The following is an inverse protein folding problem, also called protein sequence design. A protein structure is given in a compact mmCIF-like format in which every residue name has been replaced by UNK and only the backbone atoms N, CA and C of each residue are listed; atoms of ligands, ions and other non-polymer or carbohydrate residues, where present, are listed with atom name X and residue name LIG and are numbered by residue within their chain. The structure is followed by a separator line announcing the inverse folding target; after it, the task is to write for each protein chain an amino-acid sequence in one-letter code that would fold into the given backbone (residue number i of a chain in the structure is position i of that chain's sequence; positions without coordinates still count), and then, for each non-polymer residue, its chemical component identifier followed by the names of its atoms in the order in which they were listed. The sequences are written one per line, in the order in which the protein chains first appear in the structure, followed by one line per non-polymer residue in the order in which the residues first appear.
data_IF_208714038619
#
_entry.id   IF_208714038619
#
_cell.length_a   1.000
_cell.length_b   1.000
_cell.length_c   1.000
_cell.angle_alpha   90.00
_cell.angle_beta   90.00
_cell.angle_gamma   90.00
#
_symmetry.space_group_name_H-M   'P 1'
#
loop_
_entity.id
_entity.type
_entity.pdbx_description
1 polymer ?
#
# COMPACT_ATOMS: atom_id res chain seq x y z
N UNK A 1 41.69 -4.33 3.29
CA UNK A 1 40.63 -3.61 2.40
C UNK A 1 39.45 -4.38 2.49
N UNK A 2 37.94 -4.03 2.38
CA UNK A 2 37.39 -4.93 2.36
C UNK A 2 36.61 -5.15 0.73
N UNK A 3 37.14 -6.47 0.26
CA UNK A 3 36.44 -6.84 -1.15
C UNK A 3 34.90 -6.27 -1.66
N UNK A 4 35.43 -4.84 -3.22
CA UNK A 4 34.24 -4.49 -3.03
C UNK A 4 33.14 -5.79 -4.16
N UNK A 5 32.35 -5.89 -3.92
CA UNK A 5 31.46 -6.85 -4.51
C UNK A 5 30.73 -6.47 -5.81
N UNK A 6 30.81 -6.84 -7.06
CA UNK A 6 30.03 -6.83 -8.13
C UNK A 6 28.69 -6.95 -8.33
N UNK A 7 27.54 -6.36 -8.83
CA UNK A 7 26.37 -6.08 -8.17
C UNK A 7 25.79 -8.17 -8.10
N UNK A 8 26.18 -9.15 -8.93
CA UNK A 8 25.77 -10.65 -9.34
C UNK A 8 26.30 -10.64 -8.04
N UNK A 9 27.53 -10.90 -7.30
CA UNK A 9 28.19 -10.94 -5.95
C UNK A 9 27.27 -10.57 -4.79
N UNK A 10 26.91 -9.60 -4.77
CA UNK A 10 26.05 -8.99 -3.90
C UNK A 10 24.51 -9.14 -4.17
N UNK A 11 23.83 -9.18 -5.07
CA UNK A 11 22.50 -9.88 -4.61
C UNK A 11 22.54 -11.13 -4.30
N UNK A 12 23.58 -12.63 -4.67
CA UNK A 12 23.95 -13.55 -4.14
C UNK A 12 24.33 -13.66 -2.76
N UNK A 13 24.79 -12.34 -2.36
CA UNK A 13 24.49 -11.92 -0.46
C UNK A 13 23.64 -11.65 0.13
N UNK A 14 22.55 -11.10 -0.45
CA UNK A 14 21.37 -10.47 -0.34
C UNK A 14 20.66 -11.32 -0.26
N UNK A 15 20.13 -12.34 -0.99
CA UNK A 15 19.36 -13.48 -1.46
C UNK A 15 20.15 -14.16 -0.04
N UNK A 16 20.61 -14.93 0.04
CA UNK A 16 21.27 -15.91 1.06
C UNK A 16 20.86 -14.91 2.63
N UNK A 17 21.44 -13.70 2.84
CA UNK A 17 21.10 -13.02 4.07
C UNK A 17 19.62 -13.08 4.54
N UNK A 18 18.89 -12.99 3.53
CA UNK A 18 17.04 -12.38 3.27
C UNK A 18 16.60 -14.50 3.95
N UNK A 19 17.30 -15.47 2.78
CA UNK A 19 16.59 -17.11 3.54
C UNK A 19 17.22 -17.06 5.18
N UNK A 20 18.31 -16.51 5.48
CA UNK A 20 19.20 -16.88 6.52
C UNK A 20 18.49 -16.18 7.54
N UNK A 21 18.15 -15.02 7.55
CA UNK A 21 16.94 -13.95 8.57
C UNK A 21 15.88 -14.88 8.19
N UNK A 22 15.01 -15.02 7.91
CA UNK A 22 13.61 -15.65 7.10
C UNK A 22 13.91 -17.33 8.49
N UNK A 23 14.82 -17.97 8.32
CA UNK A 23 14.68 -18.94 9.01
C UNK A 23 15.07 -18.55 10.19
N UNK A 24 15.63 -18.10 10.64
CA UNK A 24 16.21 -17.50 12.49
C UNK A 24 14.41 -16.73 12.81
N UNK A 25 13.58 -18.06 13.00
CA UNK A 25 12.67 -17.69 14.28
C UNK A 25 12.79 -16.67 15.60
N UNK A 26 14.12 -16.74 16.40
CA UNK A 26 14.11 -16.19 17.42
C UNK A 26 14.45 -15.04 17.25
N UNK A 27 15.28 -14.51 16.24
CA UNK A 27 15.34 -13.17 15.79
C UNK A 27 13.98 -12.43 14.97
N UNK A 28 13.14 -13.22 14.76
CA UNK A 28 11.82 -12.67 14.16
C UNK A 28 10.95 -12.35 15.27
N UNK A 29 10.89 -13.07 16.13
CA UNK A 29 10.06 -12.79 17.19
C UNK A 29 9.92 -11.66 18.08
N UNK A 30 11.61 -11.55 18.11
CA UNK A 30 12.08 -10.03 19.21
C UNK A 30 11.79 -8.76 18.51
N UNK A 31 11.86 -9.13 16.70
CA UNK A 31 11.77 -7.87 16.34
C UNK A 31 10.68 -7.62 16.25
N UNK A 32 9.29 -8.78 15.59
CA UNK A 32 8.05 -8.34 16.28
C UNK A 32 7.46 -8.30 17.41
N UNK A 33 8.04 -8.50 18.47
CA UNK A 33 7.76 -8.26 20.14
C UNK A 33 8.25 -6.63 20.03
N UNK A 34 9.29 -5.70 19.77
CA UNK A 34 9.50 -4.79 19.50
C UNK A 34 8.78 -3.43 18.87
N UNK A 35 8.21 -3.82 17.73
CA UNK A 35 7.25 -3.44 16.68
C UNK A 35 5.74 -2.82 17.00
N UNK A 36 5.59 -4.21 17.67
CA UNK A 36 4.02 -4.36 18.12
C UNK A 36 4.42 -3.11 20.14
N UNK A 37 5.04 -3.35 20.46
CA UNK A 37 5.41 -3.03 21.72
C UNK A 37 5.41 -1.54 21.68
N UNK A 38 6.06 -0.96 20.48
CA UNK A 38 6.73 0.55 20.02
C UNK A 38 4.86 1.07 19.67
N UNK A 39 4.30 0.21 18.95
CA UNK A 39 3.09 0.76 18.11
C UNK A 39 1.84 0.82 19.25
N UNK A 40 1.81 0.35 20.64
CA UNK A 40 0.59 0.11 21.01
C UNK A 40 0.83 0.89 22.12
N UNK A 41 2.39 1.64 22.56
CA UNK A 41 2.50 2.60 23.23
C UNK A 41 2.49 3.76 22.49
N UNK A 42 2.96 4.12 21.46
CA UNK A 42 3.44 5.12 20.90
C UNK A 42 2.54 5.45 19.43
N UNK A 43 1.89 4.48 19.43
CA UNK A 43 1.70 4.61 17.95
C UNK A 43 2.77 4.69 16.62
N UNK A 44 3.60 4.25 16.80
CA UNK A 44 4.53 4.66 16.13
C UNK A 44 4.71 4.59 14.34
N UNK A 45 3.49 3.19 13.91
CA UNK A 45 2.87 3.02 12.60
C UNK A 45 2.47 4.63 12.30
N UNK A 46 2.15 5.54 13.01
CA UNK A 46 1.54 6.69 12.49
C UNK A 46 2.20 7.80 12.70
N UNK A 47 3.71 7.98 12.87
CA UNK A 47 4.49 8.94 13.08
C UNK A 47 5.08 9.28 11.83
N UNK A 48 5.06 8.92 10.77
CA UNK A 48 5.60 8.98 9.70
C UNK A 48 4.89 9.31 8.42
N UNK A 49 5.14 10.60 7.73
CA UNK A 49 4.29 11.12 7.07
C UNK A 49 5.02 10.86 5.47
N UNK A 50 3.84 11.34 4.32
CA UNK A 50 4.44 11.26 3.36
C UNK A 50 4.15 12.46 2.53
N UNK A 51 5.08 13.48 1.98
CA UNK A 51 4.65 15.27 1.65
C UNK A 51 4.08 15.60 2.44
N UNK A 52 3.93 16.02 3.56
CA UNK A 52 3.02 16.02 5.07
C UNK A 52 1.35 15.65 5.17
N UNK A 53 1.10 14.66 4.58
CA UNK A 53 0.28 13.58 5.35
C UNK A 53 0.50 12.63 5.98
N UNK A 54 0.28 11.90 7.09
CA UNK A 54 0.50 10.94 7.72
C UNK A 54 0.04 10.00 6.94
N UNK A 55 1.33 8.92 7.15
CA UNK A 55 1.03 7.84 6.28
C UNK A 55 0.79 6.72 7.09
N UNK A 56 0.17 5.68 7.58
CA UNK A 56 -0.21 4.78 8.44
C UNK A 56 0.32 3.25 7.88
N UNK A 57 1.96 3.52 7.60
CA UNK A 57 2.20 2.55 6.87
C UNK A 57 3.69 2.22 7.36
N UNK A 58 3.91 0.78 7.59
CA UNK A 58 5.41 0.73 8.10
C UNK A 58 6.40 0.90 6.50
N UNK A 59 7.37 1.51 7.03
CA UNK A 59 8.57 1.36 5.90
C UNK A 59 8.81 0.59 4.91
N UNK A 60 9.40 -0.41 5.93
CA UNK A 60 9.46 -1.27 4.77
C UNK A 60 8.70 -1.89 4.29
N UNK A 61 6.86 -1.88 4.29
CA UNK A 61 6.07 -2.52 3.90
C UNK A 61 5.97 -1.50 1.98
N UNK A 62 6.22 0.26 2.59
CA UNK A 62 5.85 0.82 1.71
C UNK A 62 7.07 0.08 0.37
N UNK A 63 8.25 -0.14 0.79
CA UNK A 63 9.23 -0.83 -0.01
C UNK A 63 9.01 -2.29 -0.90
N UNK A 64 8.22 -3.02 0.02
CA UNK A 64 7.80 -3.82 -0.55
C UNK A 64 6.47 -3.75 -1.28
N UNK A 65 5.69 -3.10 -1.26
CA UNK A 65 5.10 -2.70 -2.12
C UNK A 65 5.34 -1.96 -3.55
N UNK A 66 6.21 -1.38 -3.19
CA UNK A 66 6.84 -0.14 -4.63
C UNK A 66 7.65 -1.62 -5.47
N UNK A 67 8.35 -2.58 -4.78
CA UNK A 67 9.17 -3.72 -5.20
C UNK A 67 7.82 -4.38 -6.27
N UNK A 68 7.05 -4.58 -5.60
CA UNK A 68 5.81 -5.75 -6.06
C UNK A 68 4.93 -4.71 -7.71
N UNK A 69 4.85 -3.30 -6.92
CA UNK A 69 4.21 -2.31 -8.06
C UNK A 69 4.94 -2.69 -9.25
N UNK A 70 5.99 -2.21 -9.06
CA UNK A 70 7.37 -1.96 -10.19
C UNK A 70 7.29 -3.64 -10.93
N UNK A 71 7.33 -4.98 -10.68
CA UNK A 71 7.28 -6.10 -10.99
C UNK A 71 6.29 -6.29 -11.60
N UNK A 72 4.69 -5.72 -11.08
CA UNK A 72 3.33 -6.35 -11.94
C UNK A 72 3.06 -5.18 -12.67
N UNK A 73 3.66 -3.90 -12.83
CA UNK A 73 3.07 -3.00 -13.68
C UNK A 73 1.56 -3.19 -13.65
N UNK A 74 1.16 -2.92 -12.83
CA UNK A 74 -0.91 -2.76 -12.61
C UNK A 74 -1.03 -1.37 -13.44
N UNK A 75 -2.02 -1.12 -13.93
CA UNK A 75 -2.96 0.26 -14.67
C UNK A 75 -3.61 0.80 -13.53
N UNK A 76 -4.02 0.55 -12.13
CA UNK A 76 -4.59 1.37 -11.58
C UNK A 76 -3.90 0.57 -10.11
N UNK A 77 -3.13 1.10 -9.34
CA UNK A 77 -3.69 0.84 -7.62
C UNK A 77 -5.12 1.22 -7.07
N UNK A 78 -5.69 -0.02 -6.42
CA UNK A 78 -6.93 0.32 -6.05
C UNK A 78 -6.39 -0.04 -3.89
N UNK A 79 -6.98 1.33 -3.09
CA UNK A 79 -6.51 1.30 -2.32
C UNK A 79 -7.91 1.01 -1.27
N UNK A 80 -8.31 0.23 -0.72
CA UNK A 80 -9.68 0.35 0.39
C UNK A 80 -8.74 0.53 1.48
N UNK A 81 -9.11 1.60 2.39
CA UNK A 81 -8.42 2.46 3.56
C UNK A 81 -7.68 3.47 2.98
N UNK A 82 -8.02 4.89 2.97
CA UNK A 82 -7.45 6.01 3.03
C UNK A 82 -6.82 6.30 4.09
N UNK A 83 -7.63 6.52 5.11
CA UNK A 83 -7.24 7.52 6.32
C UNK A 83 -6.70 8.62 6.04
N UNK A 84 -5.48 9.17 6.32
CA UNK A 84 -5.14 10.71 6.33
C UNK A 84 -4.52 10.54 4.99
N UNK A 85 -4.31 10.04 4.29
CA UNK A 85 -4.25 9.89 2.50
C UNK A 85 -2.63 9.98 2.68
N UNK A 86 -1.45 9.29 3.19
CA UNK A 86 -0.22 9.53 3.21
C UNK A 86 0.20 8.52 2.28
N UNK A 87 -0.33 7.38 2.30
CA UNK A 87 -0.10 6.09 1.48
C UNK A 87 -0.92 6.50 -0.15
N UNK A 88 -2.17 7.02 -0.20
CA UNK A 88 -2.42 7.73 -1.40
C UNK A 88 -1.46 8.10 -2.04
N UNK A 89 -0.92 9.56 -1.36
CA UNK A 89 -0.05 9.90 -2.19
C UNK A 89 1.49 9.16 -2.27
N UNK A 90 2.04 8.49 -1.56
CA UNK A 90 2.90 7.62 -2.08
C UNK A 90 2.80 6.83 -3.29
N UNK A 91 1.89 6.05 -3.57
CA UNK A 91 1.12 5.30 -4.13
C UNK A 91 1.16 6.36 -5.80
N UNK A 92 0.24 7.27 -5.39
CA UNK A 92 0.48 8.38 -6.75
C UNK A 92 1.60 8.66 -7.59
N UNK A 93 2.85 9.10 -6.35
CA UNK A 93 3.93 9.57 -6.67
C UNK A 93 4.32 8.15 -7.79
N UNK A 94 4.69 7.06 -6.80
CA UNK A 94 4.86 5.83 -7.49
C UNK A 94 4.06 5.71 -9.20
N UNK A 95 2.96 5.68 -9.00
CA UNK A 95 2.18 6.05 -10.46
C UNK A 95 2.88 7.02 -11.62
N UNK A 96 3.24 7.71 -11.18
CA UNK A 96 3.88 9.02 -11.39
C UNK A 96 5.68 8.48 -12.26
N UNK A 97 5.64 7.71 -11.18
CA UNK A 97 7.44 7.16 -11.67
C UNK A 97 7.29 6.19 -12.49
N UNK A 98 6.71 5.26 -12.50
CA UNK A 98 6.57 3.92 -13.45
C UNK A 98 5.60 4.20 -14.50
N UNK A 99 4.67 5.57 -14.86
CA UNK A 99 4.07 6.03 -15.75
C UNK A 99 2.80 5.28 -15.90
N UNK A 100 2.30 4.72 -14.81
CA UNK A 100 0.93 4.00 -14.22
C UNK A 100 0.04 5.06 -14.43
N UNK A 101 -1.06 4.54 -14.73
CA UNK A 101 -2.47 5.82 -14.66
C UNK A 101 -3.04 6.64 -13.80
N UNK A 102 -2.69 5.53 -12.36
CA UNK A 102 -3.06 6.45 -10.78
C UNK A 102 -3.64 5.13 -9.73
N UNK A 103 -4.36 6.20 -9.20
CA UNK A 103 -5.20 5.31 -7.75
C UNK A 103 -6.45 6.04 -7.77
N UNK A 104 -7.40 4.55 -7.47
CA UNK A 104 -8.90 4.51 -6.62
C UNK A 104 -8.74 4.33 -5.36
N UNK A 105 -9.21 5.19 -4.45
CA UNK A 105 -8.86 5.53 -2.80
C UNK A 105 -10.13 5.17 -2.40
N UNK A 106 -10.28 4.25 -2.05
CA UNK A 106 -12.06 3.96 -1.05
C UNK A 106 -12.10 4.09 0.79
N UNK A 107 -12.86 5.00 1.31
CA UNK A 107 -12.68 4.91 2.17
C UNK A 107 -14.18 4.59 3.28
N UNK A 108 -14.50 4.61 4.33
CA UNK A 108 -16.00 5.01 4.82
C UNK A 108 -15.90 5.84 4.98
N UNK A 109 -14.71 7.55 5.13
CA UNK A 109 -14.92 8.98 5.43
C UNK A 109 -14.38 9.28 5.15
N UNK A 110 -13.92 10.15 4.18
CA UNK A 110 -13.12 10.96 3.31
C UNK A 110 -13.49 12.51 3.80
N UNK A 111 -12.53 13.00 4.68
CA UNK A 111 -12.89 14.78 4.76
C UNK A 111 -13.04 15.31 3.99
N UNK A 112 -13.76 16.13 3.70
CA UNK A 112 -13.28 17.30 2.50
C UNK A 112 -12.49 18.19 2.29
N UNK A 113 -11.94 18.62 3.29
CA UNK A 113 -10.67 19.30 3.49
C UNK A 113 -9.12 18.14 2.63
N UNK A 114 -9.22 17.11 3.27
CA UNK A 114 -8.28 15.81 2.99
C UNK A 114 -8.62 15.52 1.17
N UNK A 115 -9.70 15.75 0.85
CA UNK A 115 -10.34 15.12 -0.39
C UNK A 115 -9.38 16.50 -1.47
N UNK A 116 -9.17 17.60 -0.63
CA UNK A 116 -8.64 19.06 -1.63
C UNK A 116 -7.15 18.63 -1.32
N UNK A 117 -7.05 18.56 -0.50
CA UNK A 117 -5.20 18.46 -0.42
C UNK A 117 -4.83 17.50 -1.23
N UNK A 118 -5.48 16.10 -1.03
CA UNK A 118 -4.74 15.24 -1.86
C UNK A 118 -5.08 15.38 -3.70
N UNK A 119 -5.84 16.09 -3.82
CA UNK A 119 -6.05 16.90 -5.19
C UNK A 119 -5.18 17.74 -5.67
N UNK A 120 -4.89 18.25 -4.53
CA UNK A 120 -3.83 19.74 -4.64
C UNK A 120 -2.26 18.99 -4.79
N UNK A 121 -1.75 18.37 -4.30
CA UNK A 121 -0.75 17.58 -3.78
C UNK A 121 -0.54 16.44 -4.93
N UNK A 122 -1.72 15.74 -5.69
CA UNK A 122 -1.29 14.93 -6.46
C UNK A 122 -0.45 14.95 -7.92
N UNK A 123 0.33 14.07 -8.59
CA UNK A 123 0.99 14.67 -9.65
C UNK A 123 -0.20 14.56 -10.63
N UNK A 124 0.14 16.04 -11.26
CA UNK A 124 -0.51 16.27 -12.27
C UNK A 124 -1.07 15.24 -13.54
N UNK A 125 -0.35 14.26 -14.08
CA UNK A 125 -0.33 13.43 -15.01
C UNK A 125 -0.90 12.00 -14.52
N UNK A 126 -1.48 12.01 -13.24
CA UNK A 126 -1.70 10.78 -12.56
C UNK A 126 -3.73 11.02 -12.30
N UNK A 127 -3.98 9.76 -12.21
CA UNK A 127 -5.75 9.61 -12.37
C UNK A 127 -5.84 9.25 -10.83
N UNK A 128 -6.30 10.18 -9.86
CA UNK A 128 -7.38 10.08 -8.67
C UNK A 128 -8.67 9.67 -8.79
N UNK A 129 -8.90 8.88 -8.11
CA UNK A 129 -10.49 8.82 -7.86
C UNK A 129 -10.86 8.67 -6.15
N UNK A 130 -11.32 9.18 -5.73
CA UNK A 130 -11.95 9.23 -4.02
C UNK A 130 -13.18 8.70 -4.09
N UNK A 131 -13.97 7.65 -3.11
CA UNK A 131 -15.08 7.05 -3.49
C UNK A 131 -15.14 6.97 -1.89
N UNK A 132 -16.27 7.63 -1.11
CA UNK A 132 -16.52 7.29 -0.23
C UNK A 132 -17.62 6.85 -0.12
N UNK A 133 -17.79 5.48 0.86
CA UNK A 133 -18.64 4.43 1.37
C UNK A 133 -17.73 3.46 1.87
N UNK A 134 -18.79 2.31 2.31
CA UNK A 134 -18.12 0.43 2.74
C UNK A 134 -17.55 0.17 1.69
N UNK A 135 -16.68 -0.59 2.15
CA UNK A 135 -15.68 -1.48 1.17
C UNK A 135 -16.57 -2.75 0.54
N UNK A 136 -17.23 -3.35 1.66
CA UNK A 136 -18.21 -3.88 1.72
C UNK A 136 -19.59 -3.91 1.17
N UNK A 137 -19.96 -2.53 0.64
CA UNK A 137 -21.26 -2.38 0.11
C UNK A 137 -21.13 -2.34 -1.70
N UNK A 138 -21.95 -3.16 -1.94
CA UNK A 138 -22.34 -3.79 -3.25
C UNK A 138 -22.50 -2.85 -3.97
N UNK A 139 -22.76 -1.62 -3.89
CA UNK A 139 -22.58 -0.30 -4.78
C UNK A 139 -21.62 0.22 -4.92
N UNK A 140 -20.57 0.20 -4.01
CA UNK A 140 -19.76 0.57 -4.27
C UNK A 140 -18.53 -0.14 -4.65
N UNK A 141 -18.67 -1.63 -4.84
CA UNK A 141 -18.37 -2.58 -5.51
C UNK A 141 -18.12 -2.42 -7.07
N UNK A 142 -19.30 -2.00 -7.20
CA UNK A 142 -20.37 -2.20 -8.55
C UNK A 142 -19.43 -0.76 -9.51
N UNK A 143 -19.56 0.01 -8.58
CA UNK A 143 -19.07 1.42 -8.77
C UNK A 143 -17.36 1.49 -9.37
N UNK A 144 -16.67 0.65 -8.36
CA UNK A 144 -15.64 0.11 -8.41
C UNK A 144 -14.75 -0.22 -10.08
N UNK A 145 -15.80 -1.57 -9.73
CA UNK A 145 -15.58 -2.41 -10.88
C UNK A 145 -16.02 -1.81 -12.69
N UNK A 146 -16.74 -0.91 -12.53
CA UNK A 146 -16.69 -0.11 -13.70
C UNK A 146 -15.14 0.84 -13.62
N UNK A 147 -15.31 1.65 -12.86
CA UNK A 147 -13.89 2.05 -13.22
C UNK A 147 -12.78 1.46 -13.63
N UNK A 148 -12.33 0.13 -13.05
CA UNK A 148 -11.29 -0.49 -13.42
C UNK A 148 -11.52 -1.55 -14.17
N UNK A 149 -12.72 -1.43 -14.78
CA UNK A 149 -12.83 -2.67 -16.49
C UNK A 149 -11.58 -2.30 -17.17
N UNK A 150 -11.33 -3.41 -17.74
CA UNK A 150 -10.36 -3.67 -18.38
C UNK A 150 -8.97 -2.99 -18.32
N UNK A 151 -8.73 -3.10 -16.81
CA UNK A 151 -7.40 -2.67 -16.27
C UNK A 151 -6.86 -3.62 -15.62
N UNK A 152 -5.73 -4.03 -15.31
CA UNK A 152 -4.89 -4.60 -14.31
C UNK A 152 -4.55 -3.90 -13.10
N UNK A 153 -5.24 -4.66 -12.06
CA UNK A 153 -5.36 -3.74 -10.62
C UNK A 153 -3.83 -4.79 -9.87
N UNK A 154 -3.75 -3.81 -8.95
CA UNK A 154 -2.91 -3.94 -7.79
C UNK A 154 -3.33 -3.49 -6.66
N UNK A 155 -4.00 -4.53 -5.79
CA UNK A 155 -5.52 -4.06 -4.64
C UNK A 155 -4.72 -4.08 -2.95
N UNK A 156 -5.00 -2.99 -2.59
CA UNK A 156 -4.72 -3.09 -1.26
C UNK A 156 -6.00 -3.06 -0.69
N UNK A 157 -5.62 -4.30 0.82
CA UNK A 157 -6.76 -4.09 1.72
C UNK A 157 -6.36 -3.30 2.83
N UNK A 158 -6.58 -2.27 3.63
CA UNK A 158 -6.29 -1.86 4.58
C UNK A 158 -7.42 -1.18 5.25
N UNK A 159 -8.18 -1.40 5.11
CA UNK A 159 -9.52 -0.90 6.09
C UNK A 159 -9.79 -1.23 7.29
N UNK A 160 -10.42 -2.23 7.35
CA UNK A 160 -10.94 -3.15 8.69
C UNK A 160 -10.52 -4.07 8.85
N UNK A 161 -10.15 -4.15 9.99
CA UNK A 161 -8.80 -5.48 10.38
C UNK A 161 -9.36 -6.61 10.78
N UNK A 162 -10.85 -6.81 10.71
CA UNK A 162 -11.82 -7.74 11.23
C UNK A 162 -11.69 -8.38 10.50
N UNK A 163 -11.71 -10.33 11.24
CA UNK A 163 -11.65 -11.39 10.16
C UNK A 163 -12.97 -11.54 8.91
N UNK A 164 -14.19 -11.19 9.74
CA UNK A 164 -15.26 -11.06 8.69
C UNK A 164 -15.54 -9.94 7.79
N UNK A 165 -14.98 -8.32 7.87
CA UNK A 165 -14.85 -7.68 6.87
C UNK A 165 -13.77 -7.93 6.17
N UNK A 166 -12.42 -8.56 6.64
CA UNK A 166 -11.21 -8.49 5.29
C UNK A 166 -12.14 -9.84 4.43
N UNK A 167 -12.50 -10.91 4.88
CA UNK A 167 -13.04 -11.90 4.17
C UNK A 167 -14.09 -11.35 3.45
N UNK A 168 -15.00 -10.59 3.34
CA UNK A 168 -16.12 -10.10 2.84
C UNK A 168 -15.41 -9.29 1.55
N UNK A 169 -14.18 -8.48 1.57
CA UNK A 169 -13.62 -7.45 0.66
C UNK A 169 -12.49 -8.73 0.01
N UNK A 170 -11.84 -9.83 0.66
CA UNK A 170 -11.53 -10.71 -0.36
C UNK A 170 -12.38 -11.56 -1.57
N UNK A 171 -13.72 -11.75 -0.85
CA UNK A 171 -14.57 -12.30 -2.00
C UNK A 171 -15.17 -11.27 -2.64
N UNK A 172 -15.10 -9.85 -2.57
CA UNK A 172 -15.49 -9.26 -3.70
C UNK A 172 -14.44 -9.16 -4.68
N UNK A 173 -13.21 -8.59 -4.26
CA UNK A 173 -12.41 -7.84 -4.79
C UNK A 173 -11.03 -9.10 -5.30
N UNK A 174 -11.47 -9.88 -5.23
CA UNK A 174 -9.90 -10.86 -5.64
C UNK A 174 -10.85 -11.20 -7.14
N UNK A 175 -12.22 -10.82 -7.74
CA UNK A 175 -12.60 -11.31 -9.01
C UNK A 175 -12.48 -10.03 -9.72
N UNK A 176 -11.76 -8.96 -9.17
CA UNK A 176 -11.08 -7.83 -10.15
C UNK A 176 -9.58 -8.28 -10.57
N UNK A 177 -9.14 -9.26 -9.66
CA UNK A 177 -7.69 -9.75 -10.63
C UNK A 177 -7.66 -10.41 -11.49
N UNK A 178 -7.08 -10.16 -12.46
CA UNK A 178 -7.01 -11.05 -14.00
C UNK A 178 -5.47 -11.56 -14.29
#
# INVERSE_FOLDING_TARGET
MKKILSRNEFEKVRENNAIRLFKNRKLHKKALQVKVEANNKYYWVSLTNWFGEPCLQLTQDLFAFQEIVYKTRPDIILEIGVAWGGSTLFYLNLCKTLGLKGVVGVDIYIPKDLRQRLYKKKPKSTYLKLIQGSSIDKKIFDQIKEIVKDKKVFIILDSNHTHNHVLSELNFYYKLMK
#
